data_IF_455464397957
#
_entry.id   IF_455464397957
#
_cell.length_a   1.000
_cell.length_b   1.000
_cell.length_c   1.000
_cell.angle_alpha   90.00
_cell.angle_beta   90.00
_cell.angle_gamma   90.00
#
_symmetry.space_group_name_H-M   'P 1'
#
loop_
_entity.id
_entity.type
_entity.pdbx_description
1 polymer ?
#
# COMPACT_ATOMS: atom_id res chain seq x y z
N UNK A 1 -6.94 5.68 13.52
CA UNK A 1 -6.19 4.07 13.02
C UNK A 1 -4.88 4.88 13.18
N UNK A 2 -4.64 5.65 11.88
CA UNK A 2 -2.94 6.75 12.09
C UNK A 2 -3.30 7.81 12.85
N UNK A 3 -2.64 8.19 13.51
CA UNK A 3 -2.28 9.27 14.08
C UNK A 3 -0.73 9.84 14.08
N UNK A 4 -0.18 10.72 13.35
CA UNK A 4 1.17 11.61 13.29
C UNK A 4 0.97 12.77 13.70
N UNK A 5 1.65 13.13 14.15
CA UNK A 5 2.16 14.21 15.52
C UNK A 5 3.16 15.23 15.06
N UNK A 6 3.36 16.04 14.24
CA UNK A 6 4.76 17.16 14.33
C UNK A 6 6.16 16.12 13.57
N UNK A 7 5.62 14.81 12.78
CA UNK A 7 6.17 13.84 12.19
C UNK A 7 7.80 14.64 11.59
N UNK A 8 9.17 14.63 11.72
CA UNK A 8 10.15 14.70 11.10
C UNK A 8 11.10 13.55 10.78
N UNK A 9 11.15 14.08 9.22
CA UNK A 9 12.10 13.14 9.02
C UNK A 9 13.08 13.50 7.57
N UNK A 10 14.02 12.79 7.29
CA UNK A 10 15.03 13.42 6.36
C UNK A 10 16.22 12.34 5.84
N UNK A 11 16.33 11.72 4.57
CA UNK A 11 17.16 10.55 4.69
C UNK A 11 18.89 11.20 5.28
N UNK A 12 18.76 12.72 5.12
CA UNK A 12 20.49 13.42 5.39
C UNK A 12 19.78 13.98 6.04
N UNK A 13 21.16 15.03 7.26
CA UNK A 13 20.77 16.10 7.67
C UNK A 13 20.39 17.79 6.61
N UNK A 14 20.62 17.85 5.67
CA UNK A 14 20.14 18.85 4.91
C UNK A 14 19.26 18.56 3.93
N UNK A 15 18.75 16.99 3.45
CA UNK A 15 17.46 17.01 2.77
C UNK A 15 16.31 16.47 3.65
N UNK A 16 15.27 17.44 4.68
CA UNK A 16 14.33 17.22 5.44
C UNK A 16 12.87 16.54 4.12
N UNK A 17 12.46 16.09 4.16
CA UNK A 17 11.23 15.29 3.75
C UNK A 17 10.56 15.55 4.76
N UNK A 18 9.87 15.62 5.69
CA UNK A 18 8.89 15.94 6.30
C UNK A 18 9.69 17.01 7.60
N UNK A 19 8.89 17.87 7.89
CA UNK A 19 9.48 18.87 8.53
C UNK A 19 7.75 19.35 9.63
N UNK A 20 7.33 18.25 10.46
CA UNK A 20 6.24 18.42 11.46
C UNK A 20 5.04 18.16 10.87
N UNK A 21 5.04 17.20 9.71
CA UNK A 21 3.73 16.47 9.20
C UNK A 21 2.73 16.60 10.33
N UNK A 22 1.64 16.57 10.56
CA UNK A 22 0.37 15.99 11.33
C UNK A 22 -0.80 15.44 9.89
N UNK A 23 -1.23 14.18 10.72
CA UNK A 23 -2.02 13.48 10.15
C UNK A 23 -2.74 12.80 10.79
N UNK A 24 -4.47 12.75 10.35
CA UNK A 24 -5.21 11.92 11.34
C UNK A 24 -5.72 10.97 10.31
N UNK A 25 -5.69 9.40 10.40
CA UNK A 25 -7.25 8.86 9.76
C UNK A 25 -7.50 7.67 10.21
N UNK A 26 -8.97 7.60 10.11
CA UNK A 26 -10.22 6.33 10.37
C UNK A 26 -9.40 4.99 9.76
N UNK A 27 -10.82 4.26 9.97
CA UNK A 27 -10.34 2.90 9.79
C UNK A 27 -11.79 3.13 8.69
N UNK A 28 -11.70 1.92 7.68
CA UNK A 28 -12.14 1.13 7.22
C UNK A 28 -12.75 2.05 5.79
N UNK A 29 -11.48 2.27 4.87
CA UNK A 29 -11.66 3.20 3.46
C UNK A 29 -10.59 2.99 2.57
N UNK A 30 -11.22 3.23 1.44
CA UNK A 30 -9.41 3.24 0.31
C UNK A 30 -9.79 4.84 0.12
N UNK A 31 -8.11 5.04 0.07
CA UNK A 31 -7.69 6.44 0.26
C UNK A 31 -6.83 6.55 -0.79
N UNK A 32 -6.99 7.39 -1.66
CA UNK A 32 -5.75 8.05 -2.72
C UNK A 32 -4.78 9.00 -1.91
N UNK A 33 -3.36 9.01 -1.58
CA UNK A 33 -1.97 9.54 -1.06
C UNK A 33 -1.73 10.32 -2.65
N UNK A 34 -2.39 11.32 -2.88
CA UNK A 34 -1.82 12.12 -3.90
C UNK A 34 -0.71 13.13 -3.94
N UNK A 35 0.22 13.29 -5.03
CA UNK A 35 1.10 14.42 -5.07
C UNK A 35 1.89 13.92 -6.22
N UNK A 36 3.10 14.93 -6.38
CA UNK A 36 4.08 14.61 -7.55
C UNK A 36 4.80 13.75 -7.31
N UNK A 37 5.75 13.42 -8.15
CA UNK A 37 7.27 12.44 -7.75
C UNK A 37 8.04 13.29 -7.07
N UNK A 38 8.50 12.38 -5.93
CA UNK A 38 9.45 13.58 -5.14
C UNK A 38 8.92 14.28 -4.39
N UNK A 39 7.75 14.14 -3.95
CA UNK A 39 6.80 14.48 -2.39
C UNK A 39 7.07 14.13 -1.35
N UNK A 40 7.59 12.49 -1.36
CA UNK A 40 7.36 11.67 0.05
C UNK A 40 6.45 10.82 0.31
N UNK A 41 5.54 10.70 -1.20
CA UNK A 41 4.46 9.83 -0.81
C UNK A 41 5.13 8.20 0.15
N UNK A 42 6.03 7.87 -0.99
CA UNK A 42 6.91 6.00 -0.40
C UNK A 42 7.41 6.54 0.85
N UNK A 43 8.15 7.09 1.12
CA UNK A 43 8.58 7.95 2.16
C UNK A 43 7.36 7.77 3.27
N UNK A 44 6.46 8.44 3.28
CA UNK A 44 5.19 8.05 4.36
C UNK A 44 5.22 6.77 4.40
N UNK A 45 4.51 6.23 3.30
CA UNK A 45 4.53 4.76 3.30
C UNK A 45 5.34 3.94 4.10
N UNK A 46 6.29 4.22 3.79
CA UNK A 46 7.41 3.42 4.24
C UNK A 46 7.61 3.66 6.54
N UNK A 47 7.22 5.03 7.01
CA UNK A 47 7.51 5.39 7.49
C UNK A 47 6.29 4.77 8.55
N UNK A 48 5.09 5.01 8.00
CA UNK A 48 3.62 4.34 8.69
C UNK A 48 4.01 2.90 8.75
N UNK A 49 4.94 1.84 7.82
CA UNK A 49 5.23 -0.13 8.09
C UNK A 49 5.96 0.12 8.83
N UNK A 50 6.71 1.41 9.63
CA UNK A 50 8.35 0.75 10.20
C UNK A 50 9.44 0.10 9.42
N UNK A 51 9.62 0.87 8.24
CA UNK A 51 10.43 0.30 7.17
C UNK A 51 11.45 1.60 7.06
N UNK A 52 11.13 3.15 7.25
CA UNK A 52 11.94 3.91 7.84
C UNK A 52 12.00 4.11 9.53
N UNK A 53 12.27 4.95 10.06
CA UNK A 53 12.35 5.54 11.35
C UNK A 53 12.15 6.93 11.52
N UNK A 54 11.28 7.58 11.97
CA UNK A 54 11.46 8.91 11.96
C UNK A 54 12.49 9.66 13.26
N UNK A 55 12.75 10.42 12.60
CA UNK A 55 13.31 11.54 13.26
C UNK A 55 13.04 12.11 14.86
N UNK A 56 11.81 12.43 14.55
CA UNK A 56 10.84 13.22 15.80
C UNK A 56 9.77 13.12 15.50
N UNK A 57 8.85 13.60 16.44
CA UNK A 57 7.36 13.56 16.25
C UNK A 57 6.60 11.73 17.01
N UNK A 58 5.09 12.34 16.70
CA UNK A 58 4.56 11.16 17.31
C UNK A 58 3.66 10.72 16.21
N UNK A 59 3.80 8.90 15.90
CA UNK A 59 3.65 8.35 15.01
C UNK A 59 2.77 7.09 15.37
N UNK A 60 1.37 7.00 15.86
CA UNK A 60 0.81 5.78 16.35
C UNK A 60 -0.02 5.00 14.49
N UNK A 61 0.04 3.88 14.37
CA UNK A 61 -0.42 2.84 13.39
C UNK A 61 -1.29 1.82 14.70
N UNK A 62 -2.49 1.73 14.13
CA UNK A 62 -3.08 0.56 14.87
C UNK A 62 -2.87 0.19 16.31
N UNK A 63 -2.56 1.66 16.54
CA UNK A 63 -2.53 1.58 18.60
C UNK A 63 -1.30 1.42 18.84
N UNK A 64 -0.24 1.04 17.44
CA UNK A 64 1.71 0.65 18.28
C UNK A 64 2.03 1.77 17.52
N UNK A 65 3.46 2.09 18.12
CA UNK A 65 4.32 3.42 17.08
C UNK A 65 5.34 1.50 16.61
N UNK A 66 5.51 2.49 15.04
CA UNK A 66 5.95 1.75 13.96
C UNK A 66 7.71 1.20 14.20
N UNK A 67 7.89 2.05 14.85
CA UNK A 67 9.53 2.21 14.63
C UNK A 67 10.02 1.31 16.29
N UNK A 68 8.94 0.60 17.15
CA UNK A 68 9.36 -0.54 17.54
C UNK A 68 9.17 -2.27 16.82
N UNK A 69 8.89 -1.69 15.50
CA UNK A 69 8.47 -3.53 14.97
C UNK A 69 8.26 -4.49 15.58
N UNK A 70 6.91 -4.53 16.47
CA UNK A 70 7.03 -5.33 17.23
C UNK A 70 5.93 -6.61 16.14
N UNK A 71 5.72 -7.60 16.32
CA UNK A 71 5.59 -8.92 15.39
C UNK A 71 4.01 -8.43 15.35
N UNK A 72 3.52 -8.43 16.25
CA UNK A 72 1.88 -7.85 16.50
C UNK A 72 1.44 -6.77 15.54
N UNK A 73 2.69 -5.70 15.28
CA UNK A 73 2.01 -4.83 14.80
C UNK A 73 2.63 -5.15 13.00
N UNK A 74 3.82 -5.67 12.86
CA UNK A 74 4.25 -6.09 11.51
C UNK A 74 2.89 -7.52 10.56
N UNK A 75 2.31 -7.98 11.15
CA UNK A 75 1.04 -8.94 11.02
C UNK A 75 -0.03 -8.53 10.26
N UNK A 76 -0.42 -6.89 10.79
CA UNK A 76 -1.43 -5.84 10.76
C UNK A 76 -0.96 -5.18 9.71
N UNK A 77 -0.09 -5.03 9.01
CA UNK A 77 0.69 -3.59 7.71
C UNK A 77 1.45 -4.55 6.42
N UNK A 78 0.65 -4.06 5.76
CA UNK A 78 1.62 -4.50 4.43
C UNK A 78 1.92 -3.27 3.23
N UNK A 79 2.90 -3.39 2.77
CA UNK A 79 3.26 -2.44 2.14
C UNK A 79 4.00 -3.20 0.50
N UNK A 80 2.85 -3.23 -0.36
CA UNK A 80 3.21 -3.43 -1.74
C UNK A 80 4.16 -2.32 -2.74
N UNK A 81 5.60 -2.27 -2.34
CA UNK A 81 6.17 -0.92 -2.95
C UNK A 81 5.82 -1.13 -4.90
N UNK A 82 6.32 -0.03 -5.69
CA UNK A 82 5.65 -0.03 -7.09
C UNK A 82 7.22 -0.88 -7.53
N UNK A 83 8.52 -1.12 -7.13
CA UNK A 83 9.08 -2.25 -7.64
C UNK A 83 9.27 -2.83 -6.60
N UNK A 84 9.22 -4.10 -7.01
CA UNK A 84 9.65 -5.76 -6.28
C UNK A 84 10.68 -6.26 -7.06
N UNK A 85 11.74 -6.68 -6.41
CA UNK A 85 12.41 -7.89 -6.88
C UNK A 85 12.24 -8.76 -5.57
N UNK A 86 12.17 -9.74 -7.08
CA UNK A 86 11.17 -11.16 -6.61
C UNK A 86 12.28 -12.44 -6.38
N UNK A 87 12.41 -13.00 -5.96
CA UNK A 87 12.72 -14.57 -6.20
C UNK A 87 12.37 -15.59 -7.58
N UNK A 88 13.57 -16.38 -8.18
CA UNK A 88 13.15 -17.27 -8.68
C UNK A 88 12.37 -18.52 -8.64
N UNK A 89 11.13 -18.21 -8.28
CA UNK A 89 10.37 -19.44 -7.46
C UNK A 89 8.85 -19.23 -8.30
N UNK A 90 8.08 -20.03 -7.88
CA UNK A 90 6.52 -20.00 -8.36
C UNK A 90 5.61 -19.05 -7.73
N UNK A 91 4.73 -18.53 -8.39
CA UNK A 91 3.65 -17.63 -7.63
C UNK A 91 3.26 -18.32 -6.17
N UNK A 92 2.67 -20.03 -6.49
CA UNK A 92 2.44 -20.25 -5.68
C UNK A 92 3.33 -20.21 -4.24
N UNK A 93 4.75 -21.00 -4.79
CA UNK A 93 5.85 -20.97 -3.78
C UNK A 93 5.79 -19.32 -2.85
N UNK A 94 6.08 -18.08 -3.73
CA UNK A 94 6.00 -17.05 -3.18
C UNK A 94 4.56 -16.32 -2.47
N UNK A 95 3.39 -17.30 -2.50
CA UNK A 95 2.45 -16.55 -1.16
C UNK A 95 2.66 -18.07 -0.50
N UNK A 96 3.26 -19.24 -0.31
CA UNK A 96 3.16 -20.05 0.57
C UNK A 96 4.23 -19.65 1.52
N UNK A 97 5.38 -19.35 1.30
CA UNK A 97 6.35 -18.78 1.98
C UNK A 97 6.51 -17.19 2.94
N UNK A 98 5.60 -16.88 1.65
CA UNK A 98 5.23 -15.06 2.51
C UNK A 98 3.79 -14.78 3.07
N UNK A 99 3.00 -16.20 2.88
CA UNK A 99 1.82 -15.61 3.80
C UNK A 99 1.57 -16.38 4.61
N UNK A 100 2.92 -17.25 5.06
CA UNK A 100 2.59 -17.62 6.26
C UNK A 100 2.68 -16.62 7.54
N UNK A 101 3.49 -15.65 7.50
CA UNK A 101 4.07 -14.68 8.45
C UNK A 101 2.79 -13.70 8.76
N UNK A 102 1.53 -14.51 8.10
CA UNK A 102 0.25 -13.02 8.32
C UNK A 102 -0.76 -14.32 8.07
N UNK A 103 -1.34 -14.28 9.64
CA UNK A 103 -2.34 -14.97 10.41
C UNK A 103 -3.74 -14.82 9.48
N UNK A 104 -4.05 -13.74 9.08
CA UNK A 104 -5.04 -13.29 8.38
C UNK A 104 -5.19 -13.50 6.72
N UNK A 105 -3.64 -14.21 6.43
CA UNK A 105 -3.59 -14.72 5.23
C UNK A 105 -4.75 -16.01 4.41
N UNK A 106 -5.25 -14.98 3.25
CA UNK A 106 -6.72 -15.99 3.17
C UNK A 106 -5.84 -16.87 1.58
N UNK A 107 -5.56 -17.80 1.72
CA UNK A 107 -4.46 -18.56 0.38
C UNK A 107 -5.81 -19.22 -0.97
N UNK A 108 -7.31 -19.32 -0.45
CA UNK A 108 -8.33 -19.78 -1.45
C UNK A 108 -8.49 -17.85 -1.93
N UNK A 109 -8.86 -17.17 -1.45
CA UNK A 109 -8.81 -15.89 -2.13
C UNK A 109 -7.89 -15.51 -2.98
N UNK A 110 -6.37 -16.24 -2.18
CA UNK A 110 -5.19 -15.50 -3.13
C UNK A 110 -5.07 -16.52 -4.75
N UNK A 111 -5.28 -17.93 -4.32
CA UNK A 111 -5.58 -18.51 -5.50
C UNK A 111 -7.11 -18.33 -6.76
N UNK A 112 -8.39 -17.78 -5.80
CA UNK A 112 -9.08 -16.80 -6.80
C UNK A 112 -8.72 -15.51 -7.75
N UNK A 113 -8.40 -14.67 -7.28
CA UNK A 113 -7.41 -13.49 -7.48
C UNK A 113 -6.81 -13.60 -8.52
N UNK A 114 -5.47 -14.58 -8.69
CA UNK A 114 -4.42 -15.34 -9.71
C UNK A 114 -5.34 -15.67 -10.80
N UNK A 115 -6.84 -16.52 -10.55
CA UNK A 115 -7.71 -17.01 -11.85
C UNK A 115 -8.23 -15.68 -12.79
N UNK A 116 -8.52 -14.45 -11.71
CA UNK A 116 -9.02 -13.63 -11.85
C UNK A 116 -8.11 -12.74 -13.24
N UNK A 117 -6.98 -12.68 -12.52
CA UNK A 117 -5.92 -12.17 -13.50
C UNK A 117 -5.17 -12.66 -14.60
N UNK A 118 -6.21 -13.57 -15.12
CA UNK A 118 -5.52 -14.73 -15.49
C UNK A 118 -3.73 -14.78 -15.40
N UNK A 119 -3.36 -15.44 -14.44
CA UNK A 119 -2.18 -15.76 -13.61
C UNK A 119 -1.92 -17.33 -12.94
N UNK A 120 -1.23 -18.32 -13.96
CA UNK A 120 -1.22 -19.75 -13.50
C UNK A 120 -0.63 -19.90 -12.42
N UNK A 121 -0.31 -20.49 -10.97
CA UNK A 121 0.00 -20.49 -9.66
C UNK A 121 1.78 -20.72 -10.22
N UNK A 122 1.85 -21.67 -10.73
CA UNK A 122 3.00 -22.34 -11.44
C UNK A 122 4.21 -21.46 -11.91
N UNK A 123 3.72 -20.00 -12.22
CA UNK A 123 4.63 -19.29 -13.47
C UNK A 123 5.64 -18.90 -12.29
N UNK A 124 6.91 -18.64 -13.00
CA UNK A 124 7.83 -18.43 -11.97
C UNK A 124 8.06 -16.50 -12.46
N UNK A 125 7.86 -16.11 -11.19
CA UNK A 125 7.60 -14.44 -10.49
C UNK A 125 9.02 -13.88 -11.92
N UNK A 126 10.08 -14.61 -11.87
CA UNK A 126 11.59 -14.19 -12.56
C UNK A 126 11.29 -13.82 -13.81
N UNK A 127 10.17 -14.72 -14.47
CA UNK A 127 10.14 -15.20 -16.22
C UNK A 127 8.98 -14.53 -16.29
N UNK A 128 8.31 -14.08 -15.72
CA UNK A 128 7.01 -13.42 -16.28
C UNK A 128 7.08 -11.78 -16.70
N UNK A 129 6.18 -11.65 -17.30
CA UNK A 129 6.05 -9.67 -17.58
C UNK A 129 6.29 -9.04 -16.28
N UNK A 130 6.38 -7.97 -16.36
CA UNK A 130 6.31 -7.11 -15.12
C UNK A 130 4.77 -6.52 -15.08
N UNK A 131 3.79 -6.06 -16.10
CA UNK A 131 2.22 -6.30 -16.06
C UNK A 131 1.49 -7.32 -15.23
N UNK A 132 2.41 -8.68 -15.81
CA UNK A 132 2.06 -10.28 -14.80
C UNK A 132 2.46 -9.90 -13.52
N UNK A 133 3.89 -9.74 -12.94
CA UNK A 133 4.27 -9.80 -11.70
C UNK A 133 3.52 -9.13 -10.79
N UNK A 134 3.27 -7.64 -11.18
CA UNK A 134 2.40 -6.89 -10.87
C UNK A 134 0.98 -6.86 -10.00
N UNK A 135 0.51 -8.09 -11.18
CA UNK A 135 -0.95 -8.32 -10.86
C UNK A 135 -0.69 -9.67 -9.81
N UNK A 136 0.22 -10.36 -9.85
CA UNK A 136 0.54 -11.38 -8.87
C UNK A 136 1.12 -10.66 -7.38
N UNK A 137 1.29 -10.00 -7.18
CA UNK A 137 2.00 -9.09 -6.17
C UNK A 137 0.69 -8.63 -5.71
N UNK A 138 -0.09 -7.84 -6.26
CA UNK A 138 -1.27 -7.00 -6.02
C UNK A 138 -2.54 -8.44 -5.32
N UNK A 139 -2.48 -9.83 -6.38
CA UNK A 139 -3.18 -10.92 -5.67
C UNK A 139 -2.99 -11.07 -3.88
N UNK A 140 -1.78 -11.05 -4.20
CA UNK A 140 -1.08 -11.57 -2.88
C UNK A 140 -1.31 -10.56 -1.36
N UNK A 141 -1.25 -9.25 -1.89
CA UNK A 141 -1.50 -8.42 -0.96
C UNK A 141 -2.78 -8.12 -0.46
N UNK A 142 -3.99 -8.43 -1.56
CA UNK A 142 -5.16 -8.55 -0.79
C UNK A 142 -5.40 -9.61 0.02
N UNK A 143 -4.91 -10.87 -0.44
CA UNK A 143 -4.78 -12.24 0.14
C UNK A 143 -4.77 -12.04 1.41
N UNK A 144 -3.49 -11.28 2.21
CA UNK A 144 -3.18 -11.20 2.91
C UNK A 144 -4.23 -10.24 3.99
N UNK A 145 -5.26 -10.05 3.68
CA UNK A 145 -6.41 -9.79 4.45
C UNK A 145 -5.97 -8.82 5.63
N UNK A 146 -4.84 -7.79 6.01
CA UNK A 146 -3.81 -7.30 6.27
C UNK A 146 -5.39 -6.27 7.20
N UNK A 147 -5.49 -5.34 7.82
CA UNK A 147 -5.95 -4.44 8.59
C UNK A 147 -5.87 -3.10 7.97
N UNK A 148 -3.97 -2.83 7.80
CA UNK A 148 -3.70 -1.32 6.98
C UNK A 148 -2.91 -2.12 5.25
N UNK A 149 -3.29 -1.99 4.35
CA UNK A 149 -2.74 -2.30 3.43
C UNK A 149 -2.24 -1.12 2.40
N UNK A 150 -1.27 -1.14 2.37
CA UNK A 150 -0.66 0.41 1.31
C UNK A 150 -0.12 -0.22 0.51
N UNK A 151 0.09 0.42 -0.77
CA UNK A 151 0.35 0.49 -2.33
C UNK A 151 1.25 1.54 -2.79
N UNK A 152 2.24 1.26 -3.36
CA UNK A 152 2.95 2.55 -3.96
C UNK A 152 2.71 2.61 -5.30
N UNK A 153 2.07 3.15 -6.16
CA UNK A 153 1.94 3.69 -7.35
C UNK A 153 2.06 2.17 -7.89
N UNK A 154 0.47 1.29 -7.63
CA UNK A 154 0.05 0.01 -8.28
C UNK A 154 0.11 -0.22 -9.25
N UNK A 155 -0.82 0.88 -10.29
CA UNK A 155 -1.14 1.11 -11.64
C UNK A 155 -0.08 1.58 -12.56
N UNK A 156 1.58 1.49 -11.77
CA UNK A 156 2.51 2.05 -12.74
C UNK A 156 2.93 0.81 -13.97
N UNK A 157 3.01 0.64 -14.76
CA UNK A 157 3.32 -0.05 -16.25
C UNK A 157 2.32 -1.53 -16.28
N UNK A 158 1.01 -0.87 -15.58
CA UNK A 158 -0.11 -1.84 -16.03
C UNK A 158 -0.78 -0.89 -17.45
N UNK A 159 -1.59 -2.17 -18.26
CA UNK A 159 -2.20 -1.42 -19.69
C UNK A 159 -3.56 -1.01 -18.80
N UNK A 160 -4.27 -0.50 -19.39
CA UNK A 160 -5.53 -0.04 -19.77
C UNK A 160 -6.30 -1.15 -18.64
N UNK A 161 -6.83 -2.23 -20.13
CA UNK A 161 -7.64 -3.13 -19.18
C UNK A 161 -7.32 -4.24 -18.12
N UNK A 162 -5.83 -4.27 -17.80
CA UNK A 162 -5.30 -4.07 -16.52
C UNK A 162 -5.69 -3.49 -14.85
N UNK A 163 -5.70 -2.59 -15.97
CA UNK A 163 -5.72 -0.53 -14.58
C UNK A 163 -7.38 -1.30 -14.40
N UNK A 164 -8.26 -1.32 -15.51
CA UNK A 164 -10.03 -1.62 -14.94
C UNK A 164 -10.03 -3.08 -14.08
N UNK A 165 -9.58 -4.28 -14.40
CA UNK A 165 -9.16 -5.54 -13.57
C UNK A 165 -8.89 -5.01 -12.27
N UNK A 166 -7.92 -4.29 -12.04
CA UNK A 166 -7.46 -3.54 -10.38
C UNK A 166 -8.51 -3.06 -9.74
N UNK A 167 -9.24 -1.66 -10.42
CA UNK A 167 -10.39 -1.36 -9.74
C UNK A 167 -11.24 -1.96 -9.38
N UNK A 168 -12.04 -3.33 -10.56
CA UNK A 168 -12.93 -3.98 -10.00
C UNK A 168 -12.40 -5.07 -8.90
N UNK A 169 -11.01 -5.44 -8.98
CA UNK A 169 -10.87 -6.48 -7.97
C UNK A 169 -10.86 -6.11 -6.62
N UNK A 170 -10.02 -4.44 -6.44
CA UNK A 170 -10.29 -3.74 -4.89
C UNK A 170 -11.52 -3.58 -4.74
N UNK A 171 -12.67 -2.85 -5.57
CA UNK A 171 -14.01 -2.61 -5.08
C UNK A 171 -14.69 -3.88 -4.35
N UNK A 172 -14.07 -4.96 -4.82
CA UNK A 172 -15.26 -6.54 -4.84
C UNK A 172 -14.40 -7.11 -3.84
N UNK A 173 -13.34 -7.19 -3.26
CA UNK A 173 -12.56 -7.75 -2.20
C UNK A 173 -12.13 -6.74 -0.63
N UNK A 174 -12.27 -5.59 -0.93
CA UNK A 174 -11.87 -4.62 -0.15
C UNK A 174 -13.03 -4.85 1.09
N UNK A 175 -12.90 -5.05 2.51
CA UNK A 175 -13.60 -4.97 3.34
C UNK A 175 -14.20 -3.79 4.21
N UNK A 176 -14.84 -3.54 4.86
CA UNK A 176 -15.42 -2.41 5.48
C UNK A 176 -14.30 -2.32 7.00
N UNK A 177 -13.55 -2.84 7.30
CA UNK A 177 -12.93 -3.31 7.77
C UNK A 177 -11.40 -2.84 7.79
N UNK A 178 -10.94 -2.98 6.36
CA UNK A 178 -9.81 -3.04 6.00
C UNK A 178 -9.60 -1.13 5.09
N UNK A 179 -8.11 -0.65 5.76
CA UNK A 179 -7.50 0.43 5.23
C UNK A 179 -6.67 0.26 4.07
N UNK A 180 -7.09 0.87 2.87
CA UNK A 180 -6.20 0.61 1.91
C UNK A 180 -5.60 2.04 1.48
N UNK A 181 -4.33 2.33 1.81
CA UNK A 181 -3.81 3.83 0.70
C UNK A 181 -3.07 3.62 -0.41
N UNK A 182 -3.38 4.14 -1.27
CA UNK A 182 -3.13 4.19 -2.74
C UNK A 182 -2.03 4.81 -2.52
N UNK A 183 -0.98 5.46 -2.63
CA UNK A 183 0.30 6.53 -3.66
C UNK A 183 -0.56 6.18 -4.86
N UNK A 184 -0.32 7.51 -5.86
CA UNK A 184 -0.54 7.90 -7.15
C UNK A 184 -0.32 8.94 -7.51
N UNK A 185 0.33 9.32 -8.58
CA UNK A 185 0.40 10.85 -9.43
C UNK A 185 -0.88 10.81 -10.75
N UNK A 186 -1.20 9.89 -10.81
CA UNK A 186 -2.29 9.87 -11.36
C UNK A 186 -3.92 9.44 -11.04
N UNK A 187 -4.83 10.92 -10.65
CA UNK A 187 -6.03 10.23 -9.88
C UNK A 187 -6.91 9.72 -10.83
N UNK A 188 -7.03 9.87 -12.24
CA UNK A 188 -7.85 9.35 -12.89
C UNK A 188 -7.93 7.55 -12.74
N UNK A 189 -6.62 7.12 -12.08
CA UNK A 189 -6.49 5.55 -12.30
C UNK A 189 -7.29 4.92 -10.87
N UNK A 190 -8.02 6.07 -9.74
CA UNK A 190 -8.37 5.56 -8.68
C UNK A 190 -10.00 6.64 -8.63
N UNK A 191 -10.15 7.42 -9.05
CA UNK A 191 -11.48 7.88 -9.19
C UNK A 191 -12.54 7.62 -8.50
N UNK A 192 -13.13 6.34 -9.71
CA UNK A 192 -14.05 5.50 -8.81
C UNK A 192 -14.10 4.27 -7.76
N UNK A 193 -13.48 4.53 -7.27
CA UNK A 193 -12.68 3.55 -5.77
C UNK A 193 -12.16 3.76 -4.76
N UNK A 194 -11.70 5.25 -4.90
CA UNK A 194 -11.22 5.91 -3.80
C UNK A 194 -12.61 6.60 -2.84
N UNK A 195 -12.70 6.47 -1.53
CA UNK A 195 -13.55 7.03 -0.25
C UNK A 195 -12.91 8.48 -0.34
N UNK A 196 -11.79 8.67 -0.02
CA UNK A 196 -10.92 9.60 0.12
C UNK A 196 -10.15 9.96 -0.51
N UNK A 197 -9.48 11.49 -0.10
CA UNK A 197 -8.26 11.96 -0.54
C UNK A 197 -7.22 12.07 0.09
N UNK A 198 -6.02 12.62 -0.16
CA UNK A 198 -4.72 13.10 1.04
C UNK A 198 -3.61 13.51 -0.30
N UNK A 199 -3.71 14.96 -0.09
CA UNK A 199 -2.57 15.53 -0.88
C UNK A 199 -1.72 16.02 -0.33
N UNK A 200 -0.17 14.97 -0.83
CA UNK A 200 0.93 15.69 -0.21
C UNK A 200 1.63 16.76 -1.33
N UNK A 201 2.22 17.70 -0.75
CA UNK A 201 2.57 18.70 -1.28
C UNK A 201 3.79 19.64 -0.30
N UNK A 202 5.26 19.33 -1.27
CA UNK A 202 6.51 20.04 -0.20
C UNK A 202 6.80 19.70 1.14
N UNK A 203 6.06 18.01 1.35
CA UNK A 203 5.67 17.35 2.67
C UNK A 203 5.41 17.55 3.82
N UNK A 204 3.83 18.43 3.69
CA UNK A 204 2.80 18.41 3.76
C UNK A 204 1.56 18.13 3.47
N UNK A 205 0.56 18.11 4.48
CA UNK A 205 -0.72 17.25 3.97
C UNK A 205 -1.17 18.60 3.36
N UNK A 206 -1.64 18.99 2.20
CA UNK A 206 -2.29 20.24 2.21
C UNK A 206 -3.67 19.94 2.13
N UNK A 207 -4.40 19.05 1.81
CA UNK A 207 -5.71 18.65 1.63
C UNK A 207 -6.08 16.85 2.23
N UNK A 208 -7.41 17.55 2.90
CA UNK A 208 -7.71 15.60 3.24
C UNK A 208 -9.22 15.96 2.98
N UNK A 209 -9.97 15.42 2.60
CA UNK A 209 -11.16 15.35 1.83
C UNK A 209 -11.98 13.92 1.38
N UNK A 210 -13.16 13.83 1.49
CA UNK A 210 -13.68 12.94 1.17
C UNK A 210 -14.38 12.69 -0.01
N UNK A 211 -14.42 11.93 -0.86
CA UNK A 211 -15.04 12.07 -2.62
C UNK A 211 -16.36 13.04 -2.51
N UNK A 212 -17.19 12.96 -1.52
CA UNK A 212 -18.13 13.37 -1.71
C UNK A 212 -18.01 15.06 -1.29
N UNK A 213 -17.40 15.31 -0.68
CA UNK A 213 -16.66 17.25 -0.81
C UNK A 213 -15.81 17.45 -2.03
N UNK A 214 -15.72 17.01 -2.71
CA UNK A 214 -14.67 17.65 -3.74
C UNK A 214 -15.92 17.42 -5.40
#
# INVERSE_FOLDING_TARGET
MIHVQGLEFGYTRSRKVFRGLGLELGQGSIMGLLGRNGEGKTTLLKLLTGQLLRQSGQLEVLGHDPKRRQVSFLQQVYLLPEEVVVPSISIAKFFEVNGAFYPSYDAALGHELLQIFSLSPEMNLKKISQGQKKKALIAFALALRVPLLLMDEPTNGLDIPSKSEFRRVLAQYTSDEQTIIISTHQVRDLEQIIDSVLVLEQGEIICQATVSEV
#
